data_IF_880862967922
#
_entry.id   IF_880862967922
#
_cell.length_a   1.000
_cell.length_b   1.000
_cell.length_c   1.000
_cell.angle_alpha   90.00
_cell.angle_beta   90.00
_cell.angle_gamma   90.00
#
_symmetry.space_group_name_H-M   'P 1'
#
loop_
_entity.id
_entity.type
_entity.pdbx_description
1 polymer ?
#
# COMPACT_ATOMS: atom_id res chain seq x y z
N UNK A 1 9.91 -10.86 -3.95
CA UNK A 1 10.65 -10.10 -4.80
C UNK A 1 11.65 -11.18 -5.09
N UNK A 2 12.73 -12.62 -4.66
CA UNK A 2 13.25 -13.59 -4.37
C UNK A 2 12.78 -14.53 -6.06
N UNK A 3 11.67 -14.76 -5.74
CA UNK A 3 10.98 -15.21 -6.83
C UNK A 3 11.08 -14.64 -8.41
N UNK A 4 10.72 -13.64 -8.40
CA UNK A 4 10.58 -12.48 -9.70
C UNK A 4 12.27 -12.47 -9.66
N UNK A 5 13.47 -12.27 -9.03
CA UNK A 5 14.71 -12.07 -9.10
C UNK A 5 15.45 -13.42 -9.82
N UNK A 6 14.69 -14.53 -9.85
CA UNK A 6 15.30 -15.57 -10.53
C UNK A 6 14.84 -15.45 -12.14
N UNK A 7 14.13 -14.82 -12.44
CA UNK A 7 13.19 -14.66 -13.91
C UNK A 7 14.05 -13.17 -14.69
N UNK A 8 14.35 -12.72 -13.93
CA UNK A 8 15.08 -10.99 -14.26
C UNK A 8 15.80 -10.55 -13.65
N UNK A 9 16.71 -9.60 -14.54
CA UNK A 9 18.32 -9.20 -13.91
C UNK A 9 17.69 -7.58 -13.73
N UNK A 10 16.29 -7.40 -14.65
CA UNK A 10 16.16 -5.86 -14.14
C UNK A 10 15.96 -5.47 -13.07
N UNK A 11 15.75 -3.40 -12.70
CA UNK A 11 15.67 -3.50 -11.29
C UNK A 11 14.23 -3.28 -10.91
N UNK A 12 13.94 -3.87 -10.16
CA UNK A 12 12.85 -4.07 -9.55
C UNK A 12 12.34 -2.64 -8.39
N UNK A 13 11.47 -2.38 -8.59
CA UNK A 13 10.82 -1.26 -7.56
C UNK A 13 9.41 -2.16 -7.15
N UNK A 14 9.14 -1.76 -6.21
CA UNK A 14 7.98 -2.27 -4.85
C UNK A 14 7.42 -0.55 -4.57
N UNK A 15 5.86 -0.87 -5.43
CA UNK A 15 5.30 0.45 -4.88
C UNK A 15 4.47 0.06 -3.77
N UNK A 16 4.05 0.90 -2.94
CA UNK A 16 3.59 0.91 -1.37
C UNK A 16 2.67 1.98 -0.87
N UNK A 17 1.61 2.01 -0.02
CA UNK A 17 1.79 3.03 0.93
C UNK A 17 2.03 3.21 2.00
N UNK A 18 2.07 4.43 2.92
CA UNK A 18 2.71 4.61 4.47
C UNK A 18 2.71 3.48 5.19
N UNK A 19 0.92 2.39 5.63
CA UNK A 19 0.78 1.56 6.46
C UNK A 19 1.36 0.46 6.19
N UNK A 20 1.48 -0.28 4.81
CA UNK A 20 1.90 -1.24 3.96
C UNK A 20 3.89 -0.83 4.79
N UNK A 21 4.18 0.33 4.17
CA UNK A 21 5.75 0.14 4.94
C UNK A 21 6.06 0.16 6.26
N UNK A 22 4.87 0.72 6.90
CA UNK A 22 5.15 0.60 8.60
C UNK A 22 5.04 -1.37 9.02
N UNK A 23 4.03 -1.50 8.28
CA UNK A 23 3.45 -3.30 8.56
C UNK A 23 4.81 -3.61 8.40
N UNK A 24 5.83 -3.77 7.34
CA UNK A 24 7.15 -4.10 6.59
C UNK A 24 8.01 -3.92 8.07
N UNK A 25 8.26 -2.67 8.55
CA UNK A 25 9.20 -2.67 9.66
C UNK A 25 8.64 -3.68 11.15
N UNK A 26 7.31 -4.31 10.99
CA UNK A 26 6.96 -4.71 12.17
C UNK A 26 7.45 -6.62 12.38
N UNK A 27 8.33 -5.98 13.54
CA UNK A 27 8.96 -7.51 13.80
C UNK A 27 8.28 -8.94 13.82
N UNK A 28 6.98 -8.88 13.95
CA UNK A 28 5.74 -9.98 14.33
C UNK A 28 5.79 -10.74 13.45
N UNK A 29 6.09 -10.28 12.13
CA UNK A 29 5.58 -10.78 10.58
C UNK A 29 6.96 -11.75 10.42
N UNK A 30 7.77 -11.23 11.04
CA UNK A 30 9.30 -12.06 10.91
C UNK A 30 9.43 -13.18 12.16
N UNK A 31 9.02 -13.49 12.93
CA UNK A 31 9.17 -14.53 14.22
C UNK A 31 9.89 -15.73 13.97
N UNK A 32 9.11 -16.26 12.77
CA UNK A 32 9.41 -17.72 12.43
C UNK A 32 10.70 -18.07 11.52
N UNK A 33 11.03 -16.69 11.04
CA UNK A 33 12.70 -17.13 10.50
C UNK A 33 13.80 -16.86 11.28
N UNK A 34 14.87 -17.37 11.24
CA UNK A 34 15.93 -17.48 12.08
C UNK A 34 16.70 -16.66 12.57
N UNK A 35 17.19 -15.66 11.40
CA UNK A 35 17.63 -14.23 11.43
C UNK A 35 16.03 -13.27 11.49
N UNK A 36 15.00 -13.86 11.64
CA UNK A 36 14.32 -12.50 12.02
C UNK A 36 13.94 -11.05 10.97
N UNK A 37 13.89 -10.38 11.44
CA UNK A 37 13.75 -8.58 10.54
C UNK A 37 15.26 -8.75 9.29
N UNK A 38 16.03 -8.82 9.93
CA UNK A 38 17.17 -8.76 8.95
C UNK A 38 17.45 -9.58 8.21
N UNK A 39 17.15 -11.08 8.24
CA UNK A 39 16.97 -12.27 7.21
C UNK A 39 15.97 -11.52 6.22
N UNK A 40 14.40 -10.97 6.40
CA UNK A 40 13.31 -10.94 5.48
C UNK A 40 14.09 -9.19 4.77
N UNK A 41 14.83 -8.49 5.57
CA UNK A 41 14.96 -7.28 4.95
C UNK A 41 16.16 -8.01 3.78
N UNK A 42 17.49 -8.62 3.85
CA UNK A 42 18.54 -9.48 2.76
C UNK A 42 17.48 -9.98 1.67
N UNK A 43 16.54 -10.56 2.18
CA UNK A 43 15.79 -11.15 1.11
C UNK A 43 14.95 -10.11 0.07
N UNK A 44 14.35 -8.89 0.82
CA UNK A 44 13.45 -8.07 0.09
C UNK A 44 14.22 -6.89 -0.77
N UNK A 45 15.29 -6.42 -0.06
CA UNK A 45 16.05 -5.54 -0.46
C UNK A 45 17.32 -6.25 -1.53
N UNK A 46 16.85 -7.65 -1.54
CA UNK A 46 17.96 -8.53 -2.61
C UNK A 46 18.45 -7.39 -3.92
N UNK A 47 19.64 -7.23 -4.13
CA UNK A 47 20.38 -6.26 -5.10
C UNK A 47 19.97 -5.11 -4.88
N UNK A 48 19.22 -4.15 -6.04
CA UNK A 48 18.82 -2.93 -6.34
C UNK A 48 17.32 -2.57 -6.01
N UNK A 49 16.39 -3.76 -5.49
CA UNK A 49 15.50 -3.52 -4.98
C UNK A 49 15.04 -1.87 -4.35
N UNK A 50 14.10 -0.76 -4.64
CA UNK A 50 13.58 -0.49 -4.02
C UNK A 50 12.25 -0.24 -3.77
N UNK A 51 11.36 0.38 -2.33
CA UNK A 51 10.27 0.52 -2.12
C UNK A 51 9.84 2.25 -2.44
N UNK A 52 8.88 2.35 -3.82
CA UNK A 52 8.32 3.65 -3.54
C UNK A 52 7.30 3.86 -2.84
N UNK A 53 7.18 4.87 -2.14
CA UNK A 53 6.02 5.07 -0.87
C UNK A 53 5.51 5.97 -1.42
N UNK A 54 4.41 5.54 -1.79
CA UNK A 54 3.17 6.68 -1.66
C UNK A 54 2.26 7.20 -0.45
N UNK A 55 2.67 8.87 -0.55
CA UNK A 55 2.25 9.34 0.64
C UNK A 55 0.60 9.02 1.11
N UNK A 56 0.29 9.13 2.48
CA UNK A 56 -1.18 9.21 2.71
C UNK A 56 -1.25 10.92 3.89
N UNK A 57 -2.74 11.11 4.09
CA UNK A 57 -3.26 11.95 4.95
C UNK A 57 -3.30 11.34 6.13
N UNK A 58 -2.50 11.76 7.49
CA UNK A 58 -2.47 11.54 8.28
C UNK A 58 -3.79 12.10 9.27
N UNK A 59 -4.14 11.62 10.26
CA UNK A 59 -5.35 12.06 11.08
C UNK A 59 -5.53 13.70 11.65
N UNK A 60 -4.26 14.36 11.74
CA UNK A 60 -4.45 15.92 11.48
C UNK A 60 -4.32 16.96 10.33
N UNK A 61 -4.27 15.89 9.23
CA UNK A 61 -4.14 16.48 7.73
C UNK A 61 -3.03 16.57 7.32
N UNK A 62 -1.94 16.37 7.84
CA UNK A 62 -0.40 16.43 7.40
C UNK A 62 -0.57 15.30 6.33
N UNK A 63 0.43 15.27 5.21
CA UNK A 63 1.17 14.75 4.80
C UNK A 63 1.87 13.85 5.39
N UNK A 64 2.10 12.53 5.36
CA UNK A 64 3.11 11.83 5.74
C UNK A 64 3.62 11.24 4.92
N UNK A 65 4.98 11.04 4.78
CA UNK A 65 5.83 10.76 4.15
C UNK A 65 7.38 9.64 4.33
N UNK A 66 7.92 9.03 3.81
CA UNK A 66 9.23 8.59 4.49
C UNK A 66 10.02 9.58 5.43
N UNK A 67 9.76 10.73 5.11
CA UNK A 67 10.67 11.73 5.96
C UNK A 67 10.00 11.60 7.88
N UNK A 68 8.22 11.83 7.97
CA UNK A 68 7.70 12.18 8.93
C UNK A 68 6.98 10.60 9.42
N UNK A 69 6.83 9.43 8.94
CA UNK A 69 6.46 8.55 9.24
C UNK A 69 6.75 7.94 10.85
N UNK A 70 5.98 6.89 11.42
CA UNK A 70 6.33 6.06 12.57
C UNK A 70 6.57 5.03 12.57
N UNK A 71 7.86 4.58 12.84
CA UNK A 71 7.90 2.99 12.58
C UNK A 71 8.50 3.05 14.10
N UNK A 72 7.83 1.55 14.37
CA UNK A 72 7.76 1.16 16.27
C UNK A 72 9.78 1.56 16.38
N UNK A 73 9.67 1.87 17.96
CA UNK A 73 11.21 2.99 18.14
C UNK A 73 12.21 1.89 17.48
N UNK A 74 12.37 0.45 18.12
CA UNK A 74 13.16 -0.33 18.39
C UNK A 74 13.83 -0.47 16.22
N UNK A 75 12.96 0.00 15.78
CA UNK A 75 13.07 -0.24 14.06
C UNK A 75 13.42 0.70 13.51
N UNK A 76 13.55 2.05 14.39
CA UNK A 76 14.12 3.39 13.65
C UNK A 76 15.04 3.32 13.04
N UNK A 77 16.47 2.79 13.89
CA UNK A 77 17.49 2.79 13.29
C UNK A 77 17.69 2.01 12.03
N UNK A 78 17.00 0.62 11.86
CA UNK A 78 17.18 -0.12 11.00
C UNK A 78 16.03 0.74 9.75
N UNK A 79 15.38 1.28 9.68
CA UNK A 79 14.40 2.51 8.99
C UNK A 79 15.27 3.38 8.36
N UNK A 80 16.30 4.07 9.17
CA UNK A 80 16.72 4.99 9.00
C UNK A 80 18.37 5.01 8.05
N UNK A 81 18.71 3.73 8.29
CA UNK A 81 19.50 2.77 7.19
C UNK A 81 18.97 2.44 6.05
N UNK A 82 18.09 2.30 5.60
CA UNK A 82 17.31 1.76 4.31
C UNK A 82 16.86 2.98 3.82
N UNK A 83 16.31 4.18 4.41
CA UNK A 83 16.03 5.52 3.80
C UNK A 83 17.50 5.97 3.32
N UNK A 84 18.65 6.14 4.00
CA UNK A 84 19.64 6.74 3.71
C UNK A 84 20.21 5.96 2.45
N UNK A 85 20.48 4.71 2.44
CA UNK A 85 20.64 4.17 1.41
C UNK A 85 20.42 4.26 0.29
N UNK A 86 18.61 4.53 0.28
CA UNK A 86 17.73 5.13 -1.09
C UNK A 86 17.17 3.86 -1.32
N UNK A 87 16.90 3.36 -0.95
CA UNK A 87 15.86 1.58 -0.97
C UNK A 87 14.49 2.41 -0.52
N UNK A 88 14.41 3.36 0.00
CA UNK A 88 13.12 4.14 0.59
C UNK A 88 12.91 5.13 -0.23
N UNK A 89 12.19 5.58 -1.27
CA UNK A 89 11.86 6.90 -2.04
C UNK A 89 10.22 7.41 -2.08
N UNK A 90 10.18 8.26 -1.88
CA UNK A 90 8.83 9.27 -1.68
C UNK A 90 8.51 8.93 -3.53
N UNK A 91 7.13 9.26 -4.02
CA UNK A 91 6.20 9.21 -5.10
C UNK A 91 6.34 10.77 -4.76
N UNK A 92 7.07 11.71 -5.74
CA UNK A 92 6.21 13.35 -5.58
C UNK A 92 5.55 13.91 -6.22
N UNK A 93 5.17 12.48 -7.75
CA UNK A 93 4.21 12.97 -8.71
C UNK A 93 3.04 12.32 -8.29
N UNK A 94 2.16 13.06 -7.25
CA UNK A 94 0.33 11.88 -6.63
C UNK A 94 -0.40 12.89 -6.94
N UNK A 95 -1.59 12.73 -6.86
CA UNK A 95 -2.43 13.77 -6.60
C UNK A 95 -3.36 13.55 -5.45
N UNK A 96 -2.89 14.77 -4.89
CA UNK A 96 -3.87 15.09 -3.56
C UNK A 96 -4.81 14.55 -3.24
N UNK A 97 -6.02 14.89 -4.24
CA UNK A 97 -7.05 14.90 -3.56
C UNK A 97 -7.71 13.35 -3.52
N UNK A 98 -6.66 12.33 -4.13
CA UNK A 98 -7.10 11.29 -3.87
C UNK A 98 -6.01 10.43 -2.71
N UNK A 99 -6.01 11.47 -1.96
CA UNK A 99 -4.92 10.62 -0.76
C UNK A 99 -5.78 9.51 0.36
N UNK A 100 -7.26 10.71 0.41
CA UNK A 100 -7.89 10.24 1.78
C UNK A 100 -8.84 8.81 1.02
N UNK A 101 -8.42 8.30 -0.79
CA UNK A 101 -9.31 7.02 -0.99
C UNK A 101 -8.22 5.92 -0.14
N UNK A 102 -9.05 4.99 0.67
CA UNK A 102 -8.35 3.99 1.13
C UNK A 102 -9.12 3.32 0.53
N UNK A 103 -8.58 1.78 -0.04
CA UNK A 103 -9.06 1.04 -0.90
C UNK A 103 -9.66 0.17 -0.58
N UNK A 104 -9.51 -0.05 1.35
CA UNK A 104 -10.34 -1.27 2.36
C UNK A 104 -12.02 -0.72 2.38
N UNK A 105 -11.86 1.15 2.44
CA UNK A 105 -13.45 1.51 2.68
C UNK A 105 -13.88 1.15 1.00
N UNK A 106 -13.20 1.47 0.03
CA UNK A 106 -14.25 1.69 -1.26
C UNK A 106 -15.18 -0.22 -1.13
N UNK A 107 -13.75 -1.23 -1.24
CA UNK A 107 -14.27 -2.83 -0.53
C UNK A 107 -15.15 -2.84 -0.05
N UNK A 108 -15.68 -2.14 0.72
CA UNK A 108 -16.70 -2.19 1.81
C UNK A 108 -17.85 -1.42 1.58
N UNK A 109 -17.74 -0.69 0.64
CA UNK A 109 -18.76 0.57 0.25
C UNK A 109 -18.91 -0.43 -0.97
N UNK A 110 -18.58 -1.06 -1.86
CA UNK A 110 -18.80 -2.09 -2.97
C UNK A 110 -19.33 -3.32 -2.37
N UNK A 111 -18.95 -3.92 -1.29
CA UNK A 111 -19.77 -5.01 -0.89
C UNK A 111 -20.85 -4.99 -0.09
N UNK A 112 -21.28 -3.50 0.51
CA UNK A 112 -22.08 -3.23 1.31
C UNK A 112 -23.54 -2.91 0.11
N UNK A 113 -23.70 -2.03 -1.33
CA UNK A 113 -24.35 -2.05 -1.98
C UNK A 113 -24.21 -0.43 -1.55
N UNK A 114 -23.67 0.11 -0.77
CA UNK A 114 -23.27 1.65 -0.45
C UNK A 114 -22.73 2.48 -2.30
N UNK A 115 -23.47 3.98 -2.38
CA UNK A 115 -23.06 4.67 -3.32
C UNK A 115 -21.33 5.40 -3.08
N UNK A 116 -21.17 6.26 -3.83
CA UNK A 116 -20.12 6.94 -4.24
C UNK A 116 -19.12 6.83 -4.59
N UNK A 117 -18.64 5.26 -4.95
CA UNK A 117 -17.66 5.18 -4.67
C UNK A 117 -16.80 4.72 -6.03
N UNK A 118 -17.22 4.83 -7.50
CA UNK A 118 -16.98 4.81 -8.47
C UNK A 118 -16.22 5.99 -8.75
N UNK A 119 -16.27 7.50 -8.18
CA UNK A 119 -15.36 8.62 -8.52
C UNK A 119 -14.08 8.38 -7.70
N UNK A 120 -14.01 7.21 -6.82
CA UNK A 120 -12.45 7.12 -5.87
C UNK A 120 -11.86 5.99 -6.45
N UNK A 121 -12.07 5.21 -7.90
CA UNK A 121 -11.17 4.18 -8.99
C UNK A 121 -11.13 5.21 -10.12
N UNK A 122 -9.67 4.67 -10.71
CA UNK A 122 -9.62 4.95 -11.95
C UNK A 122 -10.56 4.74 -12.78
N UNK A 123 -10.51 5.56 -13.78
CA UNK A 123 -11.12 5.70 -14.89
C UNK A 123 -11.42 4.60 -15.54
N UNK A 124 -12.99 4.15 -15.61
CA UNK A 124 -12.51 2.07 -16.72
C UNK A 124 -12.63 1.23 -15.46
N UNK A 125 -12.45 1.44 -14.40
CA UNK A 125 -12.17 0.42 -12.90
C UNK A 125 -14.06 0.08 -12.88
N UNK A 126 -14.78 1.09 -12.47
CA UNK A 126 -16.24 0.97 -12.07
C UNK A 126 -16.87 0.40 -12.69
N UNK A 127 -16.62 0.51 -14.33
CA UNK A 127 -17.48 -0.56 -15.16
C UNK A 127 -16.78 -1.83 -15.17
N UNK A 128 -15.62 -2.37 -14.74
CA UNK A 128 -15.29 -3.65 -15.02
C UNK A 128 -15.45 -4.54 -13.90
N UNK A 129 -15.65 -3.67 -12.60
CA UNK A 129 -16.34 -3.81 -11.27
C UNK A 129 -17.97 -4.82 -11.70
N UNK A 130 -18.73 -3.67 -12.30
CA UNK A 130 -20.28 -3.78 -12.16
C UNK A 130 -20.29 -4.85 -13.51
N UNK A 131 -19.83 -5.38 -14.37
CA UNK A 131 -19.52 -5.91 -15.66
C UNK A 131 -19.82 -7.67 -15.43
N UNK A 132 -17.87 -7.43 -14.56
CA UNK A 132 -17.91 -8.69 -13.77
C UNK A 132 -18.27 -9.11 -12.22
N UNK A 133 -19.34 -8.54 -11.59
CA UNK A 133 -19.29 -8.61 -10.43
C UNK A 133 -18.60 -8.63 -9.68
N UNK A 134 -17.65 -7.97 -9.64
CA UNK A 134 -16.07 -8.23 -8.71
C UNK A 134 -16.49 -7.40 -7.14
N UNK A 135 -15.52 -7.94 -6.60
CA UNK A 135 -15.35 -7.79 -5.16
C UNK A 135 -17.18 -7.76 -4.20
N UNK A 136 -17.61 -8.47 -4.57
CA UNK A 136 -19.08 -9.18 -4.19
C UNK A 136 -20.42 -7.68 -4.39
N UNK A 137 -19.86 -6.73 -5.12
CA UNK A 137 -20.92 -5.98 -6.69
C UNK A 137 -22.17 -6.66 -6.56
N UNK A 138 -23.45 -6.44 -6.06
CA UNK A 138 -24.51 -6.67 -6.81
C UNK A 138 -25.31 -5.99 -6.84
N UNK A 139 -26.00 -5.35 -7.96
CA UNK A 139 -26.91 -4.47 -9.00
C UNK A 139 -27.99 -4.00 -7.66
N UNK A 140 -28.14 -5.76 -6.77
CA UNK A 140 -29.68 -5.43 -6.44
C UNK A 140 -29.55 -5.04 -4.70
N UNK A 141 -28.66 -4.80 -4.34
CA UNK A 141 -28.23 -4.21 -3.32
C UNK A 141 -28.06 -2.49 -2.92
N UNK A 142 -27.88 -2.01 -4.46
CA UNK A 142 -28.10 -0.48 -4.53
C UNK A 142 -29.40 -0.27 -5.11
N UNK A 143 -30.07 -0.68 -4.98
CA UNK A 143 -31.70 -0.91 -5.20
C UNK A 143 -32.29 -0.36 -4.03
N UNK A 144 -31.87 -0.90 -2.77
CA UNK A 144 -32.89 -0.58 -1.93
C UNK A 144 -33.20 0.25 -0.68
N UNK A 145 -32.41 1.65 -1.66
CA UNK A 145 -32.61 2.99 -0.80
C UNK A 145 -34.09 3.61 -1.35
N UNK A 146 -35.15 2.92 -1.93
CA UNK A 146 -35.65 4.26 -2.81
C UNK A 146 -37.56 3.71 -2.19
N UNK A 147 -37.55 3.40 -0.88
CA UNK A 147 -38.89 3.27 -0.81
C UNK A 147 -39.01 4.55 0.62
#
# INVERSE_FOLDING_TARGET
>A
VEYFANYTKARMGLAMGVNNLVDIFDEKYYRHLSGGILEAFGKLFYRDMKVFLYPMIGENGEIITSENLKVHPRMKELYKFFKFNGKVIDIEDYNPEILEVFSREVLKMISQGKEGWEPMLPSGVAEIIKEHHLFGYEPSKFLKEVE
#
